data_IF_299964781647
#
_entry.id   IF_299964781647
#
_cell.length_a   1.000
_cell.length_b   1.000
_cell.length_c   1.000
_cell.angle_alpha   90.00
_cell.angle_beta   90.00
_cell.angle_gamma   90.00
#
_symmetry.space_group_name_H-M   'P 1'
#
loop_
_entity.id
_entity.type
_entity.pdbx_description
1 polymer ?
#
# COMPACT_ATOMS: atom_id res chain seq x y z
N UNK A 1 16.93 16.25 1.55
CA UNK A 1 15.95 16.33 2.73
C UNK A 1 14.33 15.06 2.58
N UNK A 2 14.64 14.43 3.70
CA UNK A 2 13.25 13.29 3.70
C UNK A 2 12.14 14.07 3.82
N UNK A 3 11.85 14.28 3.55
CA UNK A 3 10.21 15.29 3.50
C UNK A 3 9.56 14.59 1.90
N UNK A 4 10.50 14.83 1.19
CA UNK A 4 9.83 13.97 -0.24
C UNK A 4 9.75 12.81 -0.15
N UNK A 5 10.46 11.78 0.35
CA UNK A 5 10.10 10.48 0.93
C UNK A 5 8.77 10.29 0.81
N UNK A 6 8.16 10.87 2.08
CA UNK A 6 6.97 10.43 2.14
C UNK A 6 5.45 11.14 1.23
N UNK A 7 6.41 12.50 1.02
CA UNK A 7 5.33 13.53 -0.04
C UNK A 7 5.13 12.61 -1.42
N UNK A 8 5.94 11.77 -1.60
CA UNK A 8 6.25 10.56 -3.00
C UNK A 8 5.06 9.48 -3.05
N UNK A 9 5.39 9.19 -1.39
CA UNK A 9 4.28 8.25 -1.17
C UNK A 9 3.10 8.65 -1.22
N UNK A 10 2.61 9.78 -1.04
CA UNK A 10 1.40 10.21 -0.60
C UNK A 10 0.96 10.74 -1.99
N UNK A 11 1.48 11.55 -3.01
CA UNK A 11 0.91 12.15 -3.80
C UNK A 11 0.82 10.55 -5.31
N UNK A 12 1.51 9.96 -4.80
CA UNK A 12 1.09 8.75 -5.95
C UNK A 12 0.13 7.79 -5.24
N UNK A 13 0.16 7.40 -3.80
CA UNK A 13 -1.06 6.97 -3.53
C UNK A 13 -2.37 7.80 -3.93
N UNK A 14 -2.01 9.39 -4.05
CA UNK A 14 -3.93 9.77 -4.07
C UNK A 14 -3.90 10.02 -5.82
N UNK A 15 -2.73 10.54 -6.65
CA UNK A 15 -3.33 10.24 -7.69
C UNK A 15 -3.83 8.88 -8.75
N UNK A 16 -3.61 7.18 -7.41
CA UNK A 16 -4.01 6.06 -8.39
C UNK A 16 -5.27 5.84 -8.12
N UNK A 17 -6.29 6.98 -6.61
CA UNK A 17 -7.58 6.28 -6.34
C UNK A 17 -8.49 6.66 -7.60
N UNK A 18 -8.39 7.34 -8.41
CA UNK A 18 -9.54 7.55 -9.54
C UNK A 18 -8.87 6.66 -10.47
N UNK A 19 -7.24 6.57 -10.86
CA UNK A 19 -7.16 5.31 -11.82
C UNK A 19 -7.39 4.14 -11.66
N UNK A 20 -7.81 3.73 -10.31
CA UNK A 20 -8.07 2.04 -10.22
C UNK A 20 -9.46 1.95 -10.55
N UNK A 21 -10.26 3.17 -9.70
CA UNK A 21 -12.01 2.85 -10.45
C UNK A 21 -11.95 2.49 -12.11
N UNK A 22 -11.12 3.21 -12.88
CA UNK A 22 -11.67 3.03 -14.20
C UNK A 22 -10.96 1.71 -14.62
N UNK A 23 -9.75 1.55 -14.25
CA UNK A 23 -9.12 0.14 -14.37
C UNK A 23 -9.83 -0.92 -14.32
N UNK A 24 -10.32 -0.78 -13.20
CA UNK A 24 -11.54 -1.98 -12.71
C UNK A 24 -12.67 -2.46 -13.93
N UNK A 25 -13.33 -1.40 -13.89
CA UNK A 25 -14.65 -1.54 -14.80
C UNK A 25 -13.79 -2.16 -16.19
N UNK A 26 -12.29 -1.94 -17.00
CA UNK A 26 -11.69 -2.59 -18.19
C UNK A 26 -11.64 -3.99 -17.83
N UNK A 27 -10.75 -3.89 -16.86
CA UNK A 27 -9.58 -5.20 -16.99
C UNK A 27 -10.20 -6.60 -15.83
N UNK A 28 -11.46 -5.80 -15.02
CA UNK A 28 -11.68 -6.20 -13.89
C UNK A 28 -10.87 -6.35 -12.56
N UNK A 29 -11.82 -6.84 -11.76
CA UNK A 29 -11.15 -6.20 -10.20
C UNK A 29 -9.96 -7.36 -9.79
N UNK A 30 -9.78 -8.32 -10.26
CA UNK A 30 -8.97 -10.14 -9.68
C UNK A 30 -7.30 -9.33 -10.54
N UNK A 31 -7.15 -8.89 -11.98
CA UNK A 31 -6.21 -8.62 -12.54
C UNK A 31 -5.00 -7.20 -12.14
N UNK A 32 -6.18 -6.72 -11.37
CA UNK A 32 -5.72 -5.25 -10.90
C UNK A 32 -5.20 -5.36 -9.46
N UNK A 33 -5.99 -6.17 -9.06
CA UNK A 33 -5.32 -6.61 -7.85
C UNK A 33 -4.42 -7.71 -7.57
N UNK A 34 -4.08 -8.38 -8.19
CA UNK A 34 -2.38 -9.15 -7.97
C UNK A 34 -1.79 -8.16 -9.49
N UNK A 35 -1.77 -7.18 -10.08
CA UNK A 35 -1.26 -6.01 -10.86
C UNK A 35 -0.68 -5.20 -9.32
N UNK A 36 -1.50 -4.59 -8.43
CA UNK A 36 -1.11 -3.54 -7.88
C UNK A 36 -0.42 -4.56 -6.35
N UNK A 37 -0.30 -5.77 -6.02
CA UNK A 37 0.22 -6.49 -5.25
C UNK A 37 1.35 -6.59 -5.77
N UNK A 38 1.96 -6.95 -7.16
CA UNK A 38 3.13 -7.39 -7.86
C UNK A 38 3.87 -6.18 -7.77
N UNK A 39 3.37 -4.54 -7.88
CA UNK A 39 4.10 -3.33 -7.97
C UNK A 39 4.54 -3.67 -6.22
N UNK A 40 3.83 -3.32 -5.26
CA UNK A 40 3.99 -3.97 -4.06
C UNK A 40 5.08 -4.85 -3.71
N UNK A 41 5.41 -5.83 -4.12
CA UNK A 41 6.18 -6.34 -4.07
C UNK A 41 7.58 -6.20 -4.60
N UNK A 42 7.44 -5.57 -6.02
CA UNK A 42 8.39 -4.91 -6.72
C UNK A 42 9.66 -3.78 -5.57
N UNK A 43 8.59 -3.03 -5.75
CA UNK A 43 9.16 -2.06 -4.51
C UNK A 43 9.50 -2.21 -3.27
N UNK A 44 9.29 -3.37 -2.67
CA UNK A 44 9.93 -3.98 -1.48
C UNK A 44 11.42 -4.21 -1.98
N UNK A 45 11.78 -4.88 -2.89
CA UNK A 45 12.81 -5.54 -3.32
C UNK A 45 14.01 -3.67 -3.81
N UNK A 46 13.14 -2.74 -4.79
CA UNK A 46 13.93 -1.55 -4.18
C UNK A 46 14.12 -0.84 -3.55
N UNK A 47 13.32 -0.65 -2.49
CA UNK A 47 13.92 -0.44 -1.29
C UNK A 47 14.72 -1.04 -0.39
N UNK A 48 14.85 -2.14 -0.11
CA UNK A 48 15.97 -3.38 0.34
C UNK A 48 16.98 -2.98 -0.56
N UNK A 49 17.00 -2.42 -1.78
CA UNK A 49 18.34 -2.48 -2.23
C UNK A 49 18.69 -1.01 -2.50
N UNK A 50 18.50 -0.04 -1.90
CA UNK A 50 18.20 1.52 -1.79
C UNK A 50 19.65 1.83 -1.61
N UNK A 51 20.44 2.51 -2.68
CA UNK A 51 21.91 3.04 -2.38
C UNK A 51 21.42 4.31 -2.17
N UNK A 52 20.65 5.25 -3.10
CA UNK A 52 20.87 6.48 -2.79
C UNK A 52 19.29 7.10 -2.44
N UNK A 53 19.28 8.54 -2.28
CA UNK A 53 18.21 8.78 -1.60
C UNK A 53 17.26 9.20 -3.29
N UNK A 54 17.26 8.91 -4.56
CA UNK A 54 16.61 8.93 -5.34
C UNK A 54 16.19 8.16 -5.40
N UNK A 55 16.77 6.78 -5.25
CA UNK A 55 16.22 5.58 -5.55
C UNK A 55 15.18 5.12 -4.53
N UNK A 56 15.31 6.17 -3.26
CA UNK A 56 14.31 5.71 -2.19
C UNK A 56 13.05 6.28 -2.78
N UNK A 57 13.34 7.65 -3.17
CA UNK A 57 12.07 8.31 -3.38
C UNK A 57 11.08 7.74 -4.45
N UNK A 58 11.90 7.34 -5.58
CA UNK A 58 11.45 6.29 -7.13
C UNK A 58 10.41 5.48 -6.40
N UNK A 59 11.21 4.24 -5.43
CA UNK A 59 10.64 2.93 -4.72
C UNK A 59 9.38 3.69 -3.78
N UNK A 60 9.66 4.46 -3.08
CA UNK A 60 7.93 4.93 -2.55
C UNK A 60 6.83 5.40 -3.26
N UNK A 61 7.24 6.19 -4.91
CA UNK A 61 6.03 6.31 -5.46
C UNK A 61 5.67 5.31 -6.33
N UNK A 62 6.55 3.88 -6.06
CA UNK A 62 6.17 2.87 -6.94
C UNK A 62 4.95 2.33 -5.53
N UNK A 63 5.70 2.21 -4.29
CA UNK A 63 4.61 2.04 -3.64
C UNK A 63 3.37 2.49 -2.89
N UNK A 64 3.86 3.72 -3.49
CA UNK A 64 2.33 4.92 -3.58
C UNK A 64 1.00 4.25 -4.61
N UNK A 65 1.73 3.85 -6.01
CA UNK A 65 0.88 2.85 -6.56
C UNK A 65 0.41 1.67 -6.31
N UNK A 66 1.30 0.98 -5.87
CA UNK A 66 0.77 -0.22 -5.43
C UNK A 66 -0.57 -0.01 -4.19
N UNK A 67 0.51 0.42 -3.45
CA UNK A 67 -0.96 0.79 -1.65
C UNK A 67 -2.00 1.51 -2.00
N UNK A 68 -1.98 2.00 -2.66
CA UNK A 68 -3.08 3.39 -3.00
C UNK A 68 -4.42 2.04 -4.08
N UNK A 69 -3.83 1.53 -5.07
CA UNK A 69 -4.27 0.57 -5.74
C UNK A 69 -5.16 -0.50 -4.99
N UNK A 70 -3.97 -1.21 -4.41
CA UNK A 70 -4.76 -2.30 -3.06
C UNK A 70 -5.88 -1.69 -2.38
N UNK A 71 -5.76 -0.60 -1.81
CA UNK A 71 -6.87 0.22 -0.83
C UNK A 71 -8.26 0.40 -1.70
N UNK A 72 -8.61 1.43 -2.49
CA UNK A 72 -9.02 1.22 -3.67
C UNK A 72 -9.85 -0.19 -4.32
N UNK A 73 -8.60 -1.15 -4.22
CA UNK A 73 -9.82 -2.43 -4.71
C UNK A 73 -10.38 -3.05 -3.61
N UNK A 74 -9.86 -2.72 -2.48
CA UNK A 74 -10.26 -3.25 -1.71
C UNK A 74 -11.59 -2.62 -0.88
N UNK A 75 -11.76 -1.29 -0.69
CA UNK A 75 -13.09 -0.24 -0.71
C UNK A 75 -14.10 -1.00 -2.05
N UNK A 76 -13.74 -1.02 -3.45
CA UNK A 76 -14.79 -1.46 -4.44
C UNK A 76 -15.48 -2.83 -3.96
N UNK A 77 -14.26 -3.94 -3.66
CA UNK A 77 -15.12 -5.41 -3.77
C UNK A 77 -15.78 -5.55 -2.38
N UNK A 78 -15.58 -4.46 -0.99
CA UNK A 78 -16.02 -4.54 -0.17
C UNK A 78 -17.90 -3.89 -0.23
N UNK A 79 -17.65 -3.06 -1.21
CA UNK A 79 -18.78 -2.42 -1.51
C UNK A 79 -19.57 -3.29 -2.73
N UNK A 80 -19.39 -4.08 -3.37
CA UNK A 80 -19.62 -5.16 -4.52
C UNK A 80 -20.35 -6.26 -3.64
N UNK A 81 -19.77 -6.28 -2.44
CA UNK A 81 -20.06 -8.28 -1.54
C UNK A 81 -21.27 -8.15 -0.57
N UNK A 82 -20.84 -6.37 -0.01
CA UNK A 82 -21.60 -6.30 1.62
C UNK A 82 -22.76 -5.06 1.19
N UNK A 83 -23.91 -5.50 2.18
CA UNK A 83 -25.58 -4.50 1.98
C UNK A 83 -24.89 -3.08 2.71
N UNK A 84 -25.19 -2.06 2.37
CA UNK A 84 -24.76 -0.68 3.01
C UNK A 84 -25.03 -0.95 4.27
N UNK A 85 -25.69 -1.42 5.06
CA UNK A 85 -26.27 -1.60 6.57
C UNK A 85 -24.81 -2.16 7.52
N UNK A 86 -24.17 -3.37 6.14
CA UNK A 86 -22.78 -3.74 7.23
C UNK A 86 -21.82 -3.35 6.20
N UNK A 87 -21.39 -2.41 4.95
CA UNK A 87 -20.23 -2.08 4.73
C UNK A 87 -19.29 -1.49 6.09
N UNK A 88 -20.06 -0.23 6.65
CA UNK A 88 -19.34 0.46 7.80
C UNK A 88 -18.79 -0.88 8.92
N UNK A 89 -19.21 -1.74 8.84
CA UNK A 89 -18.48 -3.01 9.99
C UNK A 89 -17.20 -3.32 9.15
N UNK A 90 -17.14 -3.82 7.77
CA UNK A 90 -16.24 -4.77 6.91
C UNK A 90 -15.31 -3.47 6.60
N UNK A 91 -15.24 -2.44 6.70
CA UNK A 91 -14.05 -1.09 6.85
C UNK A 91 -13.68 -0.98 7.53
N UNK A 92 -14.97 -1.14 9.07
CA UNK A 92 -13.81 -0.35 10.26
C UNK A 92 -12.86 -2.29 10.74
N UNK A 93 -13.24 -3.05 9.90
CA UNK A 93 -12.20 -4.13 10.24
C UNK A 93 -11.28 -4.46 9.88
N UNK A 94 -11.14 -3.87 8.41
CA UNK A 94 -9.79 -3.54 7.57
C UNK A 94 -8.88 -2.68 8.00
N UNK A 95 -10.00 -1.30 8.78
CA UNK A 95 -8.96 -0.15 9.52
C UNK A 95 -8.64 -0.56 10.50
N UNK A 96 -9.36 -1.79 11.28
CA UNK A 96 -8.76 -2.43 12.72
C UNK A 96 -7.47 -3.18 12.45
N UNK A 97 -7.69 -3.70 11.25
CA UNK A 97 -6.79 -4.87 11.20
C UNK A 97 -5.13 -4.11 10.53
N UNK A 98 -5.14 -2.63 10.01
CA UNK A 98 -4.25 -1.86 9.90
C UNK A 98 -3.67 -0.79 10.76
N UNK A 99 -4.64 -0.56 11.92
CA UNK A 99 -4.23 -0.28 12.96
C UNK A 99 -3.44 -1.65 13.89
N UNK A 100 -3.45 -2.08 13.92
CA UNK A 100 -3.06 -3.40 14.53
C UNK A 100 -1.19 -3.76 13.87
N UNK A 101 -1.73 -3.88 12.93
CA UNK A 101 -0.19 -3.97 12.28
C UNK A 101 0.66 -2.75 12.10
N UNK A 102 0.35 -1.72 12.06
CA UNK A 102 0.76 -0.21 12.54
C UNK A 102 1.71 -0.65 14.17
N UNK A 103 0.66 -0.80 14.98
CA UNK A 103 1.06 -0.94 16.25
C UNK A 103 2.50 -2.02 16.09
N UNK A 104 1.90 -3.13 15.36
CA UNK A 104 2.97 -4.40 15.80
C UNK A 104 4.37 -3.76 14.92
N UNK A 105 4.47 -3.37 14.22
CA UNK A 105 5.93 -3.00 12.87
C UNK A 105 6.58 -2.44 13.49
N UNK A 106 6.48 -1.42 14.42
CA UNK A 106 7.67 -1.01 15.40
C UNK A 106 8.33 -2.35 15.95
N UNK A 107 7.29 -3.02 16.48
CA UNK A 107 8.27 -4.02 17.64
C UNK A 107 9.13 -4.93 16.99
N UNK A 108 8.73 -5.44 15.97
CA UNK A 108 8.77 -6.22 14.34
C UNK A 108 10.64 -5.35 14.39
N UNK A 109 10.01 -4.82 13.89
CA UNK A 109 11.16 -3.66 12.98
C UNK A 109 12.65 -3.13 13.86
N UNK A 110 12.24 -2.97 15.08
CA UNK A 110 13.29 -2.59 16.66
C UNK A 110 14.02 -3.72 16.53
N UNK A 111 13.17 -5.42 16.82
CA UNK A 111 13.62 -6.14 17.13
C UNK A 111 14.81 -7.08 15.98
N UNK A 112 14.35 -6.86 15.02
CA UNK A 112 15.30 -7.18 13.61
C UNK A 112 16.18 -6.01 13.75
N UNK A 113 16.66 -4.83 13.98
CA UNK A 113 17.21 -3.81 14.04
C UNK A 113 19.19 -3.79 14.66
N UNK A 114 18.07 -4.95 16.15
CA UNK A 114 19.25 -4.96 17.61
C UNK A 114 19.80 -6.39 16.72
N UNK A 115 19.04 -7.60 16.24
CA UNK A 115 19.41 -8.66 15.95
C UNK A 115 20.37 -9.03 15.20
N UNK A 116 19.91 -8.40 13.56
CA UNK A 116 20.44 -8.98 12.53
C UNK A 116 21.40 -8.10 11.65
N UNK A 117 22.19 -7.31 12.52
CA UNK A 117 23.16 -5.74 11.77
C UNK A 117 21.65 -4.84 10.98
N UNK A 118 22.07 -3.10 11.31
CA UNK A 118 21.47 -2.43 10.78
C UNK A 118 20.71 -2.16 9.23
N UNK A 119 20.86 -3.33 8.34
CA UNK A 119 20.50 -3.25 7.11
C UNK A 119 19.73 -4.21 6.52
#
# INVERSE_FOLDING_TARGET
SFAWVSAAYTLTCTAILPLSGRLVDIFGKRDILVGALCFFALDSVVCATAKMMNILIAGRAIQGVGSGGIQSLVAIIVADLVTLQERGLYIALTRAACSIATAAGPFIAGAFAENVAWR
#
